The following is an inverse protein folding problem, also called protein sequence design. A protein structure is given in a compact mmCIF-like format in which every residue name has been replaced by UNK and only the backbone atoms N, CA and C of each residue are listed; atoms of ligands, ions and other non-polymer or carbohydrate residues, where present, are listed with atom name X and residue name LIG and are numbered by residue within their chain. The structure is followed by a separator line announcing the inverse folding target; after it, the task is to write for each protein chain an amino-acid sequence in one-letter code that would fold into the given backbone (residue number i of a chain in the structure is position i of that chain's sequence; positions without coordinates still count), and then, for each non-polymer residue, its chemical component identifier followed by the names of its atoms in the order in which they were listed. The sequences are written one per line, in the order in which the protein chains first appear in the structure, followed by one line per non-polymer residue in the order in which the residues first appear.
data_IF_549684349688
#
_entry.id   IF_549684349688
#
_cell.length_a   1.000
_cell.length_b   1.000
_cell.length_c   1.000
_cell.angle_alpha   90.00
_cell.angle_beta   90.00
_cell.angle_gamma   90.00
#
_symmetry.space_group_name_H-M   'P 1'
#
loop_
_entity.id
_entity.type
_entity.pdbx_description
1 polymer ?
#
# COMPACT_ATOMS: atom_id res chain seq x y z
N UNK A 1 60.70 7.30 -40.74
CA UNK A 1 60.22 8.75 -39.97
C UNK A 1 58.68 8.90 -40.94
N UNK A 2 57.66 8.41 -40.14
CA UNK A 2 56.42 8.45 -40.58
C UNK A 2 55.25 8.61 -39.03
N UNK A 3 54.34 9.60 -39.25
CA UNK A 3 53.87 9.98 -37.89
C UNK A 3 52.47 8.88 -37.48
N UNK A 4 52.69 8.82 -36.05
CA UNK A 4 51.49 7.83 -36.13
C UNK A 4 50.35 8.95 -35.34
N UNK A 5 49.20 9.19 -36.37
CA UNK A 5 47.95 9.45 -35.80
C UNK A 5 46.77 8.33 -35.79
N UNK A 6 46.40 7.34 -34.84
CA UNK A 6 45.04 6.97 -34.80
C UNK A 6 44.91 7.63 -33.12
N UNK A 7 43.75 8.51 -33.42
CA UNK A 7 42.93 9.20 -32.74
C UNK A 7 42.07 8.25 -32.80
N UNK A 8 40.91 7.51 -32.11
CA UNK A 8 39.43 6.96 -31.95
C UNK A 8 38.45 7.66 -32.15
N UNK A 9 37.76 7.76 -32.83
CA UNK A 9 36.73 8.15 -32.91
C UNK A 9 35.93 8.56 -31.69
N UNK A 10 35.18 9.65 -31.64
CA UNK A 10 34.35 9.79 -30.54
C UNK A 10 33.06 9.02 -30.51
N UNK A 11 32.74 7.90 -30.03
CA UNK A 11 31.99 7.12 -29.64
C UNK A 11 30.45 8.33 -29.19
N UNK A 12 29.43 7.93 -30.72
CA UNK A 12 28.22 8.64 -30.36
C UNK A 12 27.60 7.78 -29.65
N UNK A 13 27.32 7.50 -28.85
CA UNK A 13 25.93 6.73 -28.39
C UNK A 13 24.96 7.44 -28.50
N UNK A 14 23.83 6.90 -29.72
CA UNK A 14 22.79 7.30 -29.80
C UNK A 14 21.88 6.93 -28.24
N UNK A 15 21.78 7.63 -27.50
CA UNK A 15 20.72 7.17 -26.35
C UNK A 15 19.44 7.24 -26.94
N UNK A 16 18.66 6.05 -26.90
CA UNK A 16 17.31 6.00 -27.55
C UNK A 16 16.79 7.28 -26.50
N UNK A 17 16.20 8.12 -26.87
CA UNK A 17 15.15 9.48 -26.12
C UNK A 17 14.30 8.58 -25.27
N UNK A 18 14.35 8.24 -24.11
CA UNK A 18 13.36 7.66 -23.28
C UNK A 18 12.39 8.94 -23.65
N UNK A 19 11.33 8.74 -24.07
CA UNK A 19 9.91 8.92 -24.05
C UNK A 19 8.93 8.08 -23.06
N UNK A 20 9.19 8.16 -21.53
CA UNK A 20 8.45 7.20 -21.03
C UNK A 20 7.37 8.38 -20.25
N UNK A 21 6.22 8.37 -20.15
CA UNK A 21 5.38 9.38 -19.94
C UNK A 21 5.33 9.57 -18.13
N UNK A 22 5.02 10.47 -17.76
CA UNK A 22 4.77 10.49 -16.41
C UNK A 22 5.02 9.45 -15.21
N UNK A 23 5.41 8.96 -14.19
CA UNK A 23 5.03 8.44 -13.05
C UNK A 23 3.66 9.04 -12.59
N UNK A 24 2.32 7.69 -12.82
CA UNK A 24 0.91 7.65 -12.28
C UNK A 24 0.97 7.45 -10.85
N UNK A 25 0.66 8.42 -9.93
CA UNK A 25 0.40 8.03 -8.49
C UNK A 25 -0.78 6.84 -8.37
N UNK A 26 -0.65 5.24 -8.01
CA UNK A 26 -1.93 4.62 -7.96
C UNK A 26 -3.38 5.01 -7.35
N UNK A 27 -4.61 5.10 -7.87
CA UNK A 27 -5.66 5.13 -7.13
C UNK A 27 -6.29 4.24 -6.16
N UNK A 28 -6.44 4.27 -5.49
CA UNK A 28 -6.61 3.60 -3.89
C UNK A 28 -7.84 2.34 -4.47
N UNK A 29 -6.87 1.42 -4.09
CA UNK A 29 -7.97 -0.07 -4.51
C UNK A 29 -9.26 -0.45 -3.75
N UNK A 30 -9.83 -1.20 -4.31
CA UNK A 30 -11.22 -1.95 -3.66
C UNK A 30 -10.37 -2.33 -2.31
N UNK A 31 -11.14 -2.33 -0.88
CA UNK A 31 -11.03 -2.91 0.40
C UNK A 31 -9.27 -2.42 0.79
N UNK A 32 -8.57 -1.90 0.39
CA UNK A 32 -7.64 -1.10 0.80
C UNK A 32 -7.12 -0.14 1.66
N UNK A 33 -6.54 -0.21 2.71
CA UNK A 33 -6.34 0.26 4.29
C UNK A 33 -5.40 1.56 3.44
N UNK A 34 -5.04 2.52 4.41
CA UNK A 34 -4.23 3.89 4.59
C UNK A 34 -3.13 3.31 4.28
N UNK A 35 -2.14 2.48 5.20
CA UNK A 35 -1.06 1.47 5.24
C UNK A 35 -0.78 1.07 4.00
N UNK A 36 -1.46 -0.01 3.46
CA UNK A 36 -1.11 -0.51 1.99
C UNK A 36 -1.04 0.60 0.87
N UNK A 37 -1.96 1.55 1.03
CA UNK A 37 -1.89 2.53 -0.38
C UNK A 37 -0.52 3.44 0.24
N UNK A 38 -0.42 3.77 0.85
CA UNK A 38 0.83 4.54 1.01
C UNK A 38 1.99 3.87 1.01
N UNK A 39 2.29 2.51 1.26
CA UNK A 39 3.56 1.26 0.60
C UNK A 39 2.96 1.37 -1.32
N UNK A 40 2.21 1.57 -1.56
CA UNK A 40 1.83 1.18 -2.96
C UNK A 40 2.41 2.42 -3.76
N UNK A 41 2.20 3.54 -3.12
CA UNK A 41 2.37 4.81 -3.48
C UNK A 41 4.21 4.98 -3.44
N UNK A 42 4.40 4.56 -1.94
CA UNK A 42 5.96 4.27 -1.98
C UNK A 42 6.70 3.92 -2.75
N UNK A 43 6.33 3.03 -3.34
CA UNK A 43 6.80 1.74 -4.51
C UNK A 43 6.63 2.05 -5.68
N UNK A 44 5.37 3.15 -6.39
CA UNK A 44 5.32 3.21 -7.79
C UNK A 44 6.37 4.53 -7.60
N UNK A 45 7.35 5.36 -6.67
CA UNK A 45 7.64 6.35 -6.36
C UNK A 45 9.24 5.61 -6.30
N UNK A 46 9.43 4.58 -6.12
CA UNK A 46 10.57 3.45 -5.92
C UNK A 46 11.44 4.12 -4.68
N UNK A 47 10.85 4.46 -3.63
CA UNK A 47 11.10 4.56 -2.05
C UNK A 47 10.40 4.23 -0.94
N UNK A 48 10.77 4.03 -0.02
CA UNK A 48 10.36 3.39 1.29
C UNK A 48 9.38 3.72 1.48
N UNK A 49 8.16 2.81 2.21
CA UNK A 49 7.03 3.75 3.12
C UNK A 49 7.12 4.86 3.89
N UNK A 50 8.22 4.41 4.77
CA UNK A 50 8.81 5.80 5.76
C UNK A 50 9.44 6.99 5.26
N UNK A 51 10.21 6.79 4.43
CA UNK A 51 10.58 7.63 3.86
C UNK A 51 9.94 8.50 2.90
N UNK A 52 8.92 7.89 2.18
CA UNK A 52 7.59 8.98 1.78
C UNK A 52 6.94 9.37 2.49
N UNK A 53 6.44 8.70 3.74
CA UNK A 53 5.75 9.64 4.47
C UNK A 53 6.25 10.77 5.19
N UNK A 54 7.70 10.68 5.65
CA UNK A 54 8.53 11.65 5.74
C UNK A 54 8.80 12.79 4.87
N UNK A 55 8.78 12.64 3.70
CA UNK A 55 8.76 13.62 2.63
C UNK A 55 7.79 14.43 2.32
N UNK A 56 6.88 13.70 2.42
CA UNK A 56 4.93 14.56 2.60
C UNK A 56 4.53 15.36 3.76
N UNK A 57 5.61 15.45 4.44
CA UNK A 57 5.65 16.04 5.88
C UNK A 57 4.77 15.23 6.87
N UNK A 58 4.45 13.90 6.59
CA UNK A 58 3.75 13.54 7.89
C UNK A 58 4.44 12.15 8.22
N UNK A 59 5.47 12.16 9.12
CA UNK A 59 5.90 11.01 9.60
C UNK A 59 5.16 9.42 10.20
N UNK A 60 5.78 8.80 9.57
CA UNK A 60 4.74 7.21 9.23
C UNK A 60 4.19 6.98 11.21
N UNK A 61 4.65 7.44 11.69
CA UNK A 61 4.19 7.32 13.37
C UNK A 61 2.93 8.23 13.40
N UNK A 62 2.85 9.00 12.82
CA UNK A 62 1.29 10.12 12.75
C UNK A 62 0.09 9.29 12.32
N UNK A 63 0.65 8.61 11.38
CA UNK A 63 -0.42 7.36 10.29
C UNK A 63 -1.07 6.48 11.60
N UNK A 64 -0.22 6.13 12.42
CA UNK A 64 -0.22 4.97 13.71
C UNK A 64 -1.24 5.53 14.96
N UNK A 65 -0.74 6.76 14.99
CA UNK A 65 -1.15 7.60 15.99
C UNK A 65 -2.90 8.21 15.56
N UNK A 66 -2.70 8.13 13.95
CA UNK A 66 -4.11 8.65 13.65
C UNK A 66 -4.65 10.20 13.84
N UNK A 67 -3.56 10.79 13.51
CA UNK A 67 -3.28 12.33 13.41
C UNK A 67 -3.56 13.20 12.39
N UNK A 68 -5.17 13.84 12.27
CA UNK A 68 -5.44 14.44 10.96
C UNK A 68 -4.68 14.57 10.05
N UNK A 69 -4.13 15.73 10.53
CA UNK A 69 -2.80 16.17 9.65
C UNK A 69 -2.20 15.46 8.69
N UNK A 70 -1.99 14.03 9.15
CA UNK A 70 -0.98 12.58 8.54
C UNK A 70 -2.27 12.31 6.93
N UNK A 71 -3.91 12.75 7.42
CA UNK A 71 -4.45 12.03 6.28
C UNK A 71 -4.52 13.14 5.42
N UNK A 72 -4.63 14.29 6.04
CA UNK A 72 -4.95 15.44 5.07
C UNK A 72 -3.32 16.23 3.97
N UNK A 73 -2.19 15.57 4.99
CA UNK A 73 -1.22 15.52 4.14
C UNK A 73 -1.02 14.40 2.81
N UNK A 74 -1.56 12.93 2.92
CA UNK A 74 -1.62 12.58 2.10
C UNK A 74 -2.84 12.61 1.31
N UNK A 75 -3.86 12.79 1.66
CA UNK A 75 -5.09 13.20 0.96
C UNK A 75 -4.74 14.17 -0.60
N UNK A 76 -3.85 15.39 -0.09
CA UNK A 76 -3.26 16.50 -0.72
C UNK A 76 -2.28 16.07 -1.14
N UNK A 77 -1.47 15.56 -0.75
CA UNK A 77 -0.09 14.82 -2.29
C UNK A 77 -0.70 14.04 -3.22
N UNK A 78 -1.39 12.68 -2.71
CA UNK A 78 -2.33 12.07 -3.37
C UNK A 78 -2.84 12.47 -4.69
N UNK A 79 -3.58 13.74 -4.09
CA UNK A 79 -4.76 14.33 -4.84
C UNK A 79 -6.20 13.51 -4.55
N UNK A 80 -6.48 12.82 -3.59
CA UNK A 80 -7.64 11.88 -2.75
C UNK A 80 -8.70 12.92 -3.09
N UNK A 81 -9.84 12.32 -3.39
CA UNK A 81 -11.17 12.96 -2.85
C UNK A 81 -11.39 12.34 -1.49
N UNK A 82 -12.30 13.23 -0.50
CA UNK A 82 -12.74 12.91 0.41
C UNK A 82 -13.39 11.58 0.58
N UNK A 83 -14.13 11.04 -0.53
CA UNK A 83 -14.77 9.62 -0.52
C UNK A 83 -13.92 8.76 -0.79
N UNK A 84 -12.43 8.82 -1.34
CA UNK A 84 -11.65 7.97 -1.46
C UNK A 84 -10.43 8.00 -0.22
N UNK A 85 -10.88 8.90 0.62
CA UNK A 85 -9.72 8.88 2.04
C UNK A 85 -11.00 8.14 2.96
N UNK A 86 -12.46 8.63 3.23
CA UNK A 86 -12.97 7.92 4.12
C UNK A 86 -13.20 6.75 3.83
N UNK A 87 -13.13 5.61 2.14
CA UNK A 87 -12.78 5.13 2.15
C UNK A 87 -11.77 3.77 2.39
N UNK A 88 -10.68 4.44 2.40
CA UNK A 88 -9.60 3.78 3.08
C UNK A 88 -9.55 3.76 4.87
N UNK A 89 -10.05 4.75 5.10
CA UNK A 89 -9.78 5.04 6.66
C UNK A 89 -11.19 3.88 7.25
N UNK A 90 -12.12 3.96 6.32
CA UNK A 90 -13.48 2.41 6.57
C UNK A 90 -12.42 1.14 6.64
N UNK A 91 -11.87 0.82 5.93
CA UNK A 91 -10.83 -0.33 5.98
C UNK A 91 -9.57 -0.35 6.86
N UNK A 92 -9.42 0.89 7.20
CA UNK A 92 -7.87 1.05 7.91
C UNK A 92 -8.43 0.62 9.61
N UNK A 93 -9.97 1.21 9.82
CA UNK A 93 -10.43 1.19 11.78
C UNK A 93 -10.10 2.41 11.71
N UNK A 94 -10.39 2.97 12.31
CA UNK A 94 -10.58 4.40 13.45
C UNK A 94 -10.97 4.28 14.88
N UNK A 95 -9.81 5.35 15.55
CA UNK A 95 -9.97 4.91 17.02
C UNK A 95 -11.23 5.49 17.37
N UNK A 96 -12.23 4.83 18.70
CA UNK A 96 -13.30 5.34 19.11
C UNK A 96 -12.75 5.11 21.23
N UNK A 97 -11.99 6.20 21.72
CA UNK A 97 -12.05 6.02 22.45
C UNK A 97 -10.41 5.68 22.79
N UNK A 98 -10.46 4.66 24.19
CA UNK A 98 -9.31 4.02 24.07
C UNK A 98 -9.46 2.77 23.84
N UNK A 99 -10.09 1.68 23.91
CA UNK A 99 -10.38 0.24 23.33
C UNK A 99 -10.77 0.28 22.10
N UNK A 100 -11.75 0.97 21.53
CA UNK A 100 -12.51 0.94 20.57
C UNK A 100 -11.81 1.25 19.02
N UNK A 101 -12.89 0.30 17.99
CA UNK A 101 -11.83 0.60 16.87
C UNK A 101 -13.39 0.78 15.93
N UNK A 102 -13.77 1.61 15.50
CA UNK A 102 -14.95 1.49 14.05
C UNK A 102 -14.38 0.82 12.84
N UNK A 103 -14.63 -0.24 12.47
CA UNK A 103 -14.48 -0.58 11.18
C UNK A 103 -15.47 -1.15 10.47
N UNK A 104 -15.72 -0.28 9.08
CA UNK A 104 -16.45 -0.25 8.43
C UNK A 104 -17.92 -0.76 8.87
N UNK A 105 -18.10 0.57 9.87
CA UNK A 105 -19.33 0.40 10.69
C UNK A 105 -19.76 0.32 11.90
N UNK A 106 -18.87 -0.91 11.96
CA UNK A 106 -19.18 -2.01 13.28
C UNK A 106 -17.65 -1.25 14.50
N UNK A 107 -18.12 -1.63 16.06
CA UNK A 107 -17.19 -1.28 16.91
C UNK A 107 -16.52 -2.30 17.26
N UNK A 108 -15.38 -2.57 17.26
CA UNK A 108 -14.99 -3.69 17.19
C UNK A 108 -13.05 -3.45 18.24
N UNK A 109 -13.04 -4.30 18.79
CA UNK A 109 -11.90 -4.20 19.80
C UNK A 109 -10.39 -3.95 19.40
N UNK A 110 -9.73 -2.82 20.18
CA UNK A 110 -8.30 -2.88 19.02
C UNK A 110 -7.47 -3.75 18.77
N UNK A 111 -7.72 -4.74 19.69
CA UNK A 111 -6.38 -5.63 20.00
C UNK A 111 -7.00 -7.07 19.32
N UNK A 112 -7.99 -6.83 18.45
CA UNK A 112 -8.95 -7.39 17.37
C UNK A 112 -8.08 -7.27 15.59
N UNK A 113 -8.26 -5.58 15.69
CA UNK A 113 -7.96 -5.67 14.38
C UNK A 113 -6.53 -5.04 14.14
N UNK A 114 -6.11 -4.76 15.29
CA UNK A 114 -4.26 -4.01 15.37
C UNK A 114 -3.45 -5.15 15.78
N UNK A 115 -3.61 -5.89 14.33
CA UNK A 115 -2.32 -7.16 14.56
C UNK A 115 -0.85 -6.48 13.95
N UNK A 116 0.28 -6.60 14.77
CA UNK A 116 1.61 -5.78 14.72
C UNK A 116 2.30 -6.97 13.26
N UNK A 117 1.74 -8.38 12.91
CA UNK A 117 1.82 -9.34 11.77
C UNK A 117 0.38 -9.12 11.10
N UNK A 118 0.42 -8.38 9.56
CA UNK A 118 -0.25 -8.58 8.74
C UNK A 118 0.00 -9.94 7.56
N UNK A 119 -0.93 -11.08 7.85
CA UNK A 119 -0.93 -11.72 6.66
C UNK A 119 -1.50 -11.60 5.44
N UNK A 120 -0.75 -11.97 4.36
CA UNK A 120 -1.85 -11.29 2.69
C UNK A 120 -1.92 -13.00 2.06
N UNK A 121 -2.91 -13.36 1.27
CA UNK A 121 -2.57 -14.82 0.44
C UNK A 121 -1.79 -14.09 -0.68
N UNK A 122 -0.66 -15.06 -0.98
CA UNK A 122 0.22 -14.84 -1.99
C UNK A 122 -0.38 -15.37 -3.65
N UNK A 123 -1.51 -15.85 -3.39
CA UNK A 123 -2.02 -16.69 -4.39
C UNK A 123 -3.08 -15.04 -5.05
N UNK A 124 -3.74 -14.51 -4.00
CA UNK A 124 -4.43 -12.86 -4.71
C UNK A 124 -3.39 -11.97 -4.21
N UNK A 125 -1.91 -11.79 -4.31
CA UNK A 125 -1.23 -10.73 -4.32
C UNK A 125 -0.85 -11.03 -6.00
N UNK A 126 -0.76 -12.36 -6.18
CA UNK A 126 0.00 -12.64 -7.61
C UNK A 126 -0.86 -12.52 -8.74
N UNK A 127 -2.22 -12.57 -7.96
CA UNK A 127 -3.47 -11.96 -9.48
C UNK A 127 -3.53 -10.43 -9.40
N UNK A 128 -3.68 -9.54 -8.30
CA UNK A 128 -3.24 -8.49 -8.42
C UNK A 128 -2.05 -7.70 -8.99
N UNK A 129 -0.84 -8.20 -9.00
CA UNK A 129 0.19 -8.00 -9.97
C UNK A 129 0.02 -8.54 -11.27
N UNK A 130 -0.70 -9.80 -11.44
CA UNK A 130 -0.82 -9.79 -12.94
C UNK A 130 -1.94 -9.08 -13.62
N UNK A 131 -2.51 -7.86 -12.91
CA UNK A 131 -3.10 -7.35 -13.57
C UNK A 131 -3.74 -6.10 -14.13
N UNK A 132 -2.30 -5.65 -13.50
CA UNK A 132 -1.89 -3.89 -13.97
C UNK A 132 -0.86 -3.87 -14.57
N UNK A 133 -0.90 -3.24 -15.26
CA UNK A 133 0.23 -2.42 -16.04
C UNK A 133 1.15 -1.66 -15.05
N UNK A 134 2.87 -1.99 -14.70
CA UNK A 134 3.80 -1.18 -14.21
C UNK A 134 4.31 -2.54 -13.47
N UNK A 135 4.97 -1.44 -12.06
CA UNK A 135 5.51 -2.79 -11.03
C UNK A 135 4.63 -2.92 -10.72
N UNK A 136 4.63 -4.36 -10.25
CA UNK A 136 3.91 -5.59 -9.53
C UNK A 136 3.79 -4.92 -8.07
N UNK A 137 4.58 -4.62 -7.32
CA UNK A 137 4.82 -4.29 -5.85
C UNK A 137 3.92 -3.33 -5.61
N UNK A 138 3.41 -2.01 -6.86
CA UNK A 138 2.35 -1.03 -6.67
C UNK A 138 1.10 -1.82 -6.75
N UNK A 139 1.27 -2.73 -8.13
CA UNK A 139 -0.26 -3.52 -8.02
C UNK A 139 -0.49 -4.35 -7.09
N UNK A 140 -0.12 -4.56 -6.18
CA UNK A 140 -0.50 -5.55 -5.15
C UNK A 140 -1.10 -4.85 -3.56
N UNK A 141 -1.92 -5.34 -3.18
CA UNK A 141 -2.87 -5.26 -2.44
C UNK A 141 -3.11 -5.92 -0.76
N UNK A 142 -2.74 -4.92 0.38
CA UNK A 142 -3.19 -5.23 1.37
C UNK A 142 -4.35 -5.51 1.45
N UNK A 143 -5.29 -5.77 1.80
CA UNK A 143 -6.81 -6.03 2.09
C UNK A 143 -7.06 -5.83 3.49
N UNK A 144 -8.00 -4.39 3.80
CA UNK A 144 -7.89 -4.51 5.52
C UNK A 144 -9.10 -5.53 5.97
N UNK A 145 -9.00 -6.33 5.62
CA UNK A 145 -10.22 -7.51 6.55
C UNK A 145 -8.98 -8.33 6.80
N UNK A 146 -7.95 -8.54 6.00
CA UNK A 146 -6.76 -9.26 6.43
C UNK A 146 -5.89 -8.91 7.96
N UNK A 147 -6.58 -7.30 8.38
CA UNK A 147 -5.81 -7.12 9.92
C UNK A 147 -6.83 -8.09 10.88
N UNK A 148 -7.78 -8.51 10.85
CA UNK A 148 -8.52 -9.12 11.84
C UNK A 148 -7.45 -10.04 12.00
N UNK A 149 -7.56 -10.05 13.04
CA UNK A 149 -6.60 -11.49 13.76
C UNK A 149 -7.40 -12.80 13.75
N UNK A 150 -8.45 -12.87 13.36
CA UNK A 150 -9.47 -13.87 13.49
C UNK A 150 -9.26 -14.54 11.86
N UNK A 151 -8.76 -13.49 10.70
CA UNK A 151 -8.67 -13.73 9.90
C UNK A 151 -7.83 -15.06 9.11
N UNK A 152 -6.50 -15.17 10.12
CA UNK A 152 -5.61 -16.22 10.01
C UNK A 152 -5.90 -17.71 10.08
N UNK A 153 -7.50 -17.90 10.88
CA UNK A 153 -7.80 -19.19 10.79
C UNK A 153 -8.91 -19.40 10.39
N UNK A 154 -8.67 -20.01 8.98
CA UNK A 154 -10.06 -20.65 7.90
C UNK A 154 -10.80 -19.30 7.36
N UNK A 155 -11.05 -19.96 6.28
CA UNK A 155 -11.98 -19.66 5.04
C UNK A 155 -13.40 -20.60 6.19
N UNK A 156 -13.88 -20.13 7.04
CA UNK A 156 -14.33 -21.09 7.92
C UNK A 156 -14.94 -20.89 9.14
N UNK A 157 -15.16 -19.18 9.44
CA UNK A 157 -15.97 -18.71 10.40
C UNK A 157 -16.79 -17.58 9.57
N UNK A 158 -18.01 -17.92 9.60
CA UNK A 158 -19.39 -16.79 8.70
C UNK A 158 -19.18 -15.30 9.51
N UNK A 159 -18.43 -14.79 9.74
CA UNK A 159 -18.86 -13.07 9.67
C UNK A 159 -19.96 -12.95 8.51
N UNK A 160 -21.00 -13.22 8.59
CA UNK A 160 -21.85 -12.34 7.65
C UNK A 160 -21.82 -11.39 7.62
N UNK A 161 -20.96 -11.04 6.55
CA UNK A 161 -21.18 -10.06 5.70
C UNK A 161 -21.50 -9.96 3.86
N UNK A 162 -22.57 -9.91 4.21
CA UNK A 162 -24.09 -10.11 3.23
C UNK A 162 -23.24 -10.14 1.95
N UNK A 163 -22.95 -11.38 1.19
CA UNK A 163 -22.85 -11.70 -0.47
C UNK A 163 -22.36 -10.67 -1.96
N UNK A 164 -21.39 -10.79 -1.58
CA UNK A 164 -21.00 -11.42 -3.38
C UNK A 164 -19.52 -11.47 -3.42
N UNK A 165 -18.62 -12.48 -3.59
CA UNK A 165 -17.52 -13.02 -3.75
C UNK A 165 -17.09 -14.60 -3.42
N UNK A 166 -16.32 -15.22 -4.79
CA UNK A 166 -15.74 -16.35 -4.35
C UNK A 166 -14.23 -16.38 -3.53
N UNK A 167 -14.65 -16.51 -2.73
CA UNK A 167 -12.81 -16.82 -1.56
C UNK A 167 -12.51 -18.30 -1.61
N UNK A 168 -11.28 -17.86 -2.34
CA UNK A 168 -10.52 -19.44 -2.31
C UNK A 168 -8.88 -19.09 -2.11
N UNK A 169 -8.56 -19.11 -1.00
CA UNK A 169 -7.26 -18.92 -1.06
C UNK A 169 -6.95 -19.48 0.14
N UNK A 170 -6.01 -20.62 -0.11
CA UNK A 170 -5.36 -21.34 1.36
C UNK A 170 -3.83 -21.24 1.38
N UNK A 171 -3.08 -20.34 1.56
CA UNK A 171 -1.90 -19.92 1.55
C UNK A 171 -1.76 -18.47 2.13
N UNK A 172 -0.46 -18.26 3.31
CA UNK A 172 -0.23 -16.78 3.67
C UNK A 172 1.16 -16.51 3.81
N UNK A 173 1.53 -15.39 3.44
CA UNK A 173 2.71 -14.28 2.92
C UNK A 173 2.59 -12.91 4.58
N UNK A 174 3.66 -13.50 5.27
CA UNK A 174 3.70 -12.24 6.10
C UNK A 174 4.14 -10.74 6.59
N UNK A 175 3.76 -10.13 6.69
CA UNK A 175 4.37 -8.23 6.72
C UNK A 175 4.56 -8.12 8.21
N UNK A 176 5.46 -7.06 8.66
CA UNK A 176 5.75 -6.70 9.78
C UNK A 176 5.31 -5.39 10.16
N UNK A 177 4.16 -4.91 10.79
CA UNK A 177 3.86 -3.53 10.98
C UNK A 177 5.12 -2.88 12.23
N UNK A 178 5.48 -3.32 12.71
CA UNK A 178 6.95 -2.87 13.86
C UNK A 178 7.62 -1.92 13.49
N UNK A 179 7.19 -0.60 13.71
CA UNK A 179 8.35 0.92 13.78
C UNK A 179 9.53 0.00 14.68
N UNK A 180 10.56 0.13 14.01
CA UNK A 180 11.78 -0.33 15.02
C UNK A 180 11.90 1.45 15.35
N UNK A 181 12.12 1.34 16.53
CA UNK A 181 12.15 2.72 17.67
C UNK A 181 13.67 2.60 17.32
#
# INVERSE_FOLDING_TARGET
MEPFHIWPKPFVSEHPAITDLPIQTPRPAPRETVYSYLSRVAATWRTGTVEFAHDIGAPFKYFLEEKPEAFDALATWANLTSEEMDTLLSWTGQRIGDVGMKFRGEVIVSRALRNPQIRGCPVCLREDAGGQDGPAIAAMVMRGDWQLREAYSAFGMDIRLSRSGPFHCRETATISQRASL
#
